data_IF_777451693136
#
_entry.id   IF_777451693136
#
_cell.length_a   1.000
_cell.length_b   1.000
_cell.length_c   1.000
_cell.angle_alpha   90.00
_cell.angle_beta   90.00
_cell.angle_gamma   90.00
#
_symmetry.space_group_name_H-M   'P 1'
#
loop_
_entity.id
_entity.type
_entity.pdbx_description
1 polymer ?
#
# COMPACT_ATOMS: atom_id res chain seq x y z
N UNK A 1 11.18 0.45 15.09
CA UNK A 1 11.72 -0.45 13.75
C UNK A 1 10.97 -0.96 12.56
N UNK A 2 11.46 -1.56 11.55
CA UNK A 2 10.83 -2.05 10.45
C UNK A 2 10.22 -3.42 10.71
N UNK A 3 11.01 -4.11 11.13
CA UNK A 3 10.17 -5.59 12.09
C UNK A 3 9.01 -5.29 12.87
N UNK A 4 9.12 -4.46 13.98
CA UNK A 4 7.89 -4.20 14.55
C UNK A 4 6.59 -3.63 13.25
N UNK A 5 7.17 -2.71 12.55
CA UNK A 5 6.31 -2.19 11.61
C UNK A 5 5.29 -3.52 11.07
N UNK A 6 6.22 -4.48 10.32
CA UNK A 6 5.54 -5.66 9.40
C UNK A 6 4.95 -6.52 10.67
N UNK A 7 5.69 -6.77 11.75
CA UNK A 7 4.79 -7.77 13.23
C UNK A 7 3.30 -6.82 13.30
N UNK A 8 3.11 -5.66 13.77
CA UNK A 8 1.65 -5.00 13.26
C UNK A 8 1.00 -5.25 12.12
N UNK A 9 1.25 -4.80 11.00
CA UNK A 9 1.00 -5.08 10.26
C UNK A 9 0.24 -6.20 10.09
N UNK A 10 1.02 -7.16 10.07
CA UNK A 10 0.51 -8.77 10.38
C UNK A 10 -0.59 -9.62 11.47
N UNK A 11 -0.44 -9.21 12.26
CA UNK A 11 -1.37 -8.98 13.54
C UNK A 11 -2.97 -8.04 13.21
N UNK A 12 -2.94 -7.13 12.22
CA UNK A 12 -3.90 -6.76 11.58
C UNK A 12 -4.44 -7.72 10.55
N UNK A 13 -3.66 -7.89 9.32
CA UNK A 13 -3.93 -8.43 8.58
C UNK A 13 -4.54 -10.06 9.04
N UNK A 14 -3.96 -10.36 10.15
CA UNK A 14 -4.59 -11.99 10.72
C UNK A 14 -5.81 -11.56 11.29
N UNK A 15 -5.98 -10.33 11.83
CA UNK A 15 -7.50 -10.12 12.31
C UNK A 15 -8.92 -9.80 10.97
N UNK A 16 -8.28 -9.23 9.79
CA UNK A 16 -8.96 -9.07 8.79
C UNK A 16 -9.29 -10.07 8.70
N UNK A 17 -8.41 -10.96 8.09
CA UNK A 17 -8.40 -12.61 7.27
C UNK A 17 -9.41 -13.45 8.97
N UNK A 18 -9.94 -13.02 9.81
CA UNK A 18 -11.55 -13.74 10.66
C UNK A 18 -12.81 -13.32 9.79
N UNK A 19 -12.95 -12.11 8.80
CA UNK A 19 -14.20 -11.28 8.54
C UNK A 19 -14.48 -12.24 7.04
N UNK A 20 -15.03 -13.11 7.06
CA UNK A 20 -15.61 -14.20 6.24
C UNK A 20 -17.36 -14.20 6.17
N UNK A 21 -17.50 -13.08 6.47
CA UNK A 21 -19.16 -12.97 6.41
C UNK A 21 -19.70 -12.44 5.12
N UNK A 22 -19.61 -13.51 4.06
CA UNK A 22 -20.14 -13.30 2.87
C UNK A 22 -21.82 -13.03 2.56
N UNK A 23 -22.11 -12.32 2.50
CA UNK A 23 -23.30 -12.08 2.97
C UNK A 23 -23.96 -12.70 1.05
N UNK A 24 -23.61 -12.05 -0.05
CA UNK A 24 -24.08 -12.11 -1.38
C UNK A 24 -23.21 -13.50 -2.39
N UNK A 25 -22.10 -13.61 -1.35
CA UNK A 25 -21.22 -14.29 -2.28
C UNK A 25 -21.64 -15.71 -2.00
N UNK A 26 -20.98 -16.93 -3.08
CA UNK A 26 -21.88 -18.16 -3.20
C UNK A 26 -20.24 -18.95 -1.66
N UNK A 27 -20.93 -19.80 -0.94
CA UNK A 27 -20.24 -20.33 -0.28
C UNK A 27 -19.06 -20.94 -0.05
N UNK A 28 -19.03 -21.03 -1.44
CA UNK A 28 -17.40 -21.91 -1.63
C UNK A 28 -16.55 -20.36 -1.54
N UNK A 29 -16.96 -19.26 -1.74
CA UNK A 29 -15.97 -18.27 -1.29
C UNK A 29 -15.55 -18.53 0.07
N UNK A 30 -16.85 -18.47 0.73
CA UNK A 30 -16.46 -18.66 2.39
C UNK A 30 -15.08 -19.25 2.99
N UNK A 31 -15.84 -20.49 2.36
CA UNK A 31 -14.96 -22.40 2.44
C UNK A 31 -13.41 -21.86 2.31
N UNK A 32 -13.24 -21.21 0.62
CA UNK A 32 -11.37 -21.06 0.82
C UNK A 32 -11.39 -20.11 1.17
N UNK A 33 -11.85 -19.04 1.95
CA UNK A 33 -11.31 -17.65 2.68
C UNK A 33 -10.90 -18.74 3.89
N UNK A 34 -12.04 -19.23 4.48
CA UNK A 34 -11.58 -19.99 5.44
C UNK A 34 -10.39 -20.82 5.87
N UNK A 35 -10.25 -21.51 4.93
CA UNK A 35 -9.19 -22.91 4.23
C UNK A 35 -8.03 -21.89 4.59
N UNK A 36 -7.84 -21.06 3.63
CA UNK A 36 -6.69 -20.17 3.27
C UNK A 36 -5.95 -19.34 3.96
N UNK A 37 -7.22 -18.25 4.55
CA UNK A 37 -6.42 -17.17 5.03
C UNK A 37 -5.66 -16.57 4.90
N UNK A 38 -5.75 -15.74 3.31
CA UNK A 38 -4.37 -15.54 2.85
C UNK A 38 -4.48 -13.99 3.12
N UNK A 39 -3.03 -13.55 3.84
CA UNK A 39 -2.20 -12.36 3.93
C UNK A 39 -1.63 -11.96 2.51
N UNK A 40 -1.27 -10.48 2.60
CA UNK A 40 -0.33 -9.81 1.89
C UNK A 40 0.20 -8.76 2.74
N UNK A 41 1.08 -8.82 3.53
CA UNK A 41 1.94 -8.05 4.33
C UNK A 41 2.61 -7.65 3.31
N UNK A 42 3.45 -6.36 3.08
CA UNK A 42 4.03 -5.96 1.86
C UNK A 42 4.74 -4.49 2.19
N UNK A 43 6.08 -4.69 1.83
CA UNK A 43 6.45 -3.34 1.99
C UNK A 43 6.47 -1.94 0.65
N UNK A 44 5.90 -0.59 0.66
CA UNK A 44 5.79 0.28 0.51
C UNK A 44 6.94 1.55 0.64
N UNK A 45 6.97 2.86 -0.26
CA UNK A 45 8.37 3.24 -0.38
C UNK A 45 9.58 2.76 0.05
N UNK A 46 9.76 1.55 -1.04
CA UNK A 46 11.05 0.70 -1.25
C UNK A 46 11.88 1.95 -1.60
N UNK A 47 11.75 2.78 -2.80
CA UNK A 47 12.56 3.73 -3.07
C UNK A 47 12.62 4.89 -2.60
N UNK A 48 12.18 5.21 -1.54
CA UNK A 48 12.31 6.07 -0.79
C UNK A 48 13.09 5.84 0.31
N UNK A 49 13.76 5.32 0.59
CA UNK A 49 14.50 4.43 1.92
C UNK A 49 15.98 4.01 1.04
N UNK A 50 17.16 4.05 2.04
CA UNK A 50 18.62 3.46 1.94
C UNK A 50 18.28 1.77 1.40
N UNK A 51 17.35 1.56 1.85
CA UNK A 51 17.12 -0.11 1.73
C UNK A 51 17.66 -0.68 -0.43
N UNK A 52 17.32 -0.19 -1.15
CA UNK A 52 17.81 -0.27 -2.67
C UNK A 52 19.69 0.16 -2.45
N UNK A 53 20.09 0.44 -1.54
CA UNK A 53 21.60 0.88 -1.76
C UNK A 53 21.81 0.16 -0.74
N UNK A 54 21.61 -0.85 -0.04
CA UNK A 54 21.63 -2.04 0.64
C UNK A 54 22.13 -3.20 -0.34
N UNK A 55 23.28 -3.55 -0.95
CA UNK A 55 23.04 -4.25 -2.04
C UNK A 55 23.72 -6.17 -1.65
N UNK A 56 23.69 -6.83 -1.99
CA UNK A 56 24.03 -8.39 -1.75
C UNK A 56 23.51 -9.07 -0.75
N UNK A 57 24.08 -9.80 0.24
CA UNK A 57 23.61 -10.52 1.40
C UNK A 57 22.83 -9.90 2.42
N UNK A 58 23.35 -8.62 3.23
CA UNK A 58 22.81 -7.97 3.81
C UNK A 58 21.40 -7.30 3.81
N UNK A 59 20.75 -7.32 2.39
CA UNK A 59 19.53 -7.03 2.04
C UNK A 59 18.63 -8.25 1.98
N UNK A 60 19.13 -8.96 1.33
CA UNK A 60 18.51 -10.70 1.20
C UNK A 60 18.10 -11.26 2.98
N UNK A 61 19.39 -11.28 3.36
CA UNK A 61 19.32 -11.30 4.83
C UNK A 61 18.13 -10.95 6.09
N UNK A 62 18.07 -9.26 5.64
CA UNK A 62 17.01 -8.81 5.77
C UNK A 62 15.95 -8.94 5.58
N UNK A 63 15.36 -9.11 4.18
CA UNK A 63 14.11 -9.51 3.44
C UNK A 63 13.66 -10.55 4.30
N UNK A 64 14.87 -11.87 4.88
CA UNK A 64 14.44 -13.06 5.01
C UNK A 64 13.63 -12.72 6.29
N UNK A 65 14.58 -11.83 7.44
CA UNK A 65 14.05 -11.72 8.91
C UNK A 65 12.99 -10.59 8.83
N UNK A 66 12.20 -10.25 7.64
CA UNK A 66 10.82 -9.27 7.85
C UNK A 66 9.87 -10.63 7.18
N UNK A 67 10.12 -11.10 6.23
CA UNK A 67 9.48 -12.79 6.04
C UNK A 67 9.15 -13.59 7.22
N UNK A 68 10.34 -14.15 7.91
CA UNK A 68 10.06 -14.76 8.91
C UNK A 68 9.28 -14.42 10.01
N UNK A 69 9.65 -13.01 10.50
CA UNK A 69 8.65 -12.50 11.39
C UNK A 69 7.09 -12.19 11.17
N UNK A 70 6.91 -12.20 9.88
CA UNK A 70 5.37 -11.98 9.29
C UNK A 70 4.78 -13.62 9.52
N UNK A 71 5.54 -14.07 9.05
CA UNK A 71 5.41 -15.44 9.15
C UNK A 71 4.95 -16.48 10.84
N UNK A 72 6.03 -15.78 11.32
CA UNK A 72 5.96 -16.57 12.75
C UNK A 72 4.87 -15.61 13.70
N UNK A 73 4.65 -14.17 13.14
CA UNK A 73 3.49 -13.40 14.22
C UNK A 73 2.08 -14.60 13.67
N UNK A 74 2.00 -14.40 12.24
CA UNK A 74 0.54 -14.81 11.97
C UNK A 74 0.72 -16.37 12.12
N UNK A 75 1.18 -17.33 12.79
CA UNK A 75 1.53 -18.71 13.38
C UNK A 75 0.61 -18.20 14.39
N UNK A 76 1.52 -17.22 15.45
CA UNK A 76 1.43 -17.24 16.87
C UNK A 76 -0.18 -16.64 16.68
N UNK A 77 -0.73 -15.44 16.33
CA UNK A 77 -2.18 -14.97 16.60
C UNK A 77 -3.42 -16.06 15.60
N UNK A 78 -2.74 -16.80 14.25
CA UNK A 78 -3.57 -17.76 14.17
C UNK A 78 -4.14 -19.18 15.06
N UNK A 79 -3.25 -19.43 15.84
CA UNK A 79 -3.53 -20.07 17.08
C UNK A 79 -4.06 -19.59 18.10
N UNK A 80 -4.21 -18.49 18.79
CA UNK A 80 -4.59 -17.38 19.42
C UNK A 80 -5.98 -17.06 19.26
N UNK A 81 -6.64 -17.06 17.97
CA UNK A 81 -7.65 -16.81 17.31
C UNK A 81 -8.55 -18.27 17.19
N UNK A 82 -7.62 -19.33 17.26
CA UNK A 82 -8.27 -20.41 17.04
C UNK A 82 -8.70 -20.67 15.45
N UNK A 83 -8.09 -20.06 14.39
CA UNK A 83 -8.26 -20.11 13.19
C UNK A 83 -7.01 -21.12 12.45
N UNK A 84 -7.16 -21.60 11.01
CA UNK A 84 -5.91 -21.97 10.15
C UNK A 84 -5.24 -21.02 10.05
N UNK A 85 -3.60 -21.28 10.06
CA UNK A 85 -2.55 -20.55 9.89
C UNK A 85 -2.58 -19.95 8.40
N UNK A 86 -2.50 -18.87 7.95
CA UNK A 86 -2.67 -18.13 6.22
C UNK A 86 -1.43 -19.18 5.38
N UNK A 87 -1.83 -19.74 4.35
CA UNK A 87 -0.97 -20.43 3.38
C UNK A 87 -0.03 -19.39 2.73
N UNK A 88 -0.55 -18.43 2.61
CA UNK A 88 0.39 -17.21 2.49
C UNK A 88 0.53 -15.73 2.82
N UNK A 89 1.37 -15.41 3.45
CA UNK A 89 1.28 -14.08 4.65
C UNK A 89 2.00 -13.02 3.38
N UNK A 90 2.98 -12.85 2.53
CA UNK A 90 4.24 -11.44 2.44
C UNK A 90 3.61 -11.63 0.72
N UNK A 91 3.61 -10.38 0.09
CA UNK A 91 3.51 -10.83 -0.93
C UNK A 91 4.13 -9.23 -1.37
N UNK A 92 4.07 -8.94 -3.04
CA UNK A 92 4.60 -7.72 -3.66
C UNK A 92 3.50 -7.29 -3.99
N UNK A 93 2.35 -6.23 -3.72
CA UNK A 93 1.13 -4.94 -4.15
C UNK A 93 1.15 -3.94 -4.89
N UNK A 94 0.99 -3.91 -5.74
CA UNK A 94 0.81 -2.11 -6.35
C UNK A 94 -0.04 -1.56 -5.15
N UNK A 95 0.59 -0.51 -4.26
CA UNK A 95 -0.05 -0.29 -3.56
C UNK A 95 -0.55 1.31 -4.21
N UNK A 96 -0.68 1.69 -5.06
CA UNK A 96 -1.54 2.61 -5.87
C UNK A 96 -1.65 3.67 -4.68
N UNK A 97 -2.82 4.35 -4.46
CA UNK A 97 -3.22 5.51 -3.22
C UNK A 97 -2.58 4.77 -1.82
N UNK A 98 -2.88 3.67 -1.35
CA UNK A 98 -2.92 3.71 -0.03
C UNK A 98 -0.96 4.57 0.46
N UNK A 99 -0.54 4.02 -0.37
CA UNK A 99 0.90 4.75 -0.52
C UNK A 99 1.13 6.83 0.19
N UNK A 100 -0.04 7.18 -0.35
CA UNK A 100 -0.06 8.38 -0.92
C UNK A 100 -0.37 9.11 0.87
N UNK A 101 -0.93 7.98 1.91
CA UNK A 101 -1.37 8.28 3.09
C UNK A 101 -0.48 8.99 3.91
N UNK A 102 0.65 7.70 3.60
CA UNK A 102 2.01 8.07 4.41
C UNK A 102 2.78 8.69 3.37
N UNK A 103 2.72 9.64 2.24
CA UNK A 103 3.16 10.38 1.53
C UNK A 103 4.54 9.23 1.10
N UNK A 104 4.51 7.56 0.64
CA UNK A 104 5.69 6.89 0.33
C UNK A 104 5.50 6.63 -1.08
N UNK A 105 6.64 6.16 -1.96
CA UNK A 105 6.83 5.70 -3.33
C UNK A 105 5.70 4.51 -3.15
N UNK A 106 5.07 4.49 -4.36
CA UNK A 106 4.10 3.24 -4.51
C UNK A 106 4.71 1.76 -4.63
N UNK A 107 4.73 0.99 -3.64
CA UNK A 107 5.16 -0.61 -3.82
C UNK A 107 6.80 -0.34 -4.09
N UNK A 108 7.08 -1.25 -5.41
CA UNK A 108 8.46 -1.24 -5.83
C UNK A 108 8.99 0.11 -6.76
N UNK A 109 7.81 1.09 -7.32
CA UNK A 109 7.86 2.03 -7.87
C UNK A 109 8.95 3.44 -7.38
N UNK A 110 9.95 3.55 -8.39
CA UNK A 110 10.35 4.89 -8.26
C UNK A 110 9.66 6.17 -7.71
N UNK A 111 10.20 7.34 -7.07
CA UNK A 111 9.51 8.37 -7.20
C UNK A 111 9.50 9.34 -8.47
N UNK A 112 8.84 9.99 -9.18
CA UNK A 112 8.67 10.52 -10.17
C UNK A 112 9.89 11.37 -10.70
N UNK A 113 10.10 12.11 -10.11
CA UNK A 113 11.23 13.27 -10.06
C UNK A 113 11.27 13.85 -8.29
N UNK A 114 12.46 14.57 -8.03
CA UNK A 114 12.58 15.05 -7.00
C UNK A 114 11.57 16.45 -7.06
N UNK A 115 11.19 17.06 -7.72
CA UNK A 115 9.31 17.89 -7.65
C UNK A 115 8.78 17.17 -8.87
N UNK A 116 7.73 17.37 -8.57
CA UNK A 116 6.82 17.09 -9.26
C UNK A 116 5.27 17.44 -8.78
N UNK A 117 4.58 17.59 -10.12
CA UNK A 117 3.06 17.79 -9.82
C UNK A 117 2.27 16.69 -10.00
N UNK A 118 1.51 16.71 -8.78
CA UNK A 118 0.66 15.35 -8.92
C UNK A 118 -0.94 15.42 -8.95
N UNK A 119 -1.11 14.78 -10.51
CA UNK A 119 -2.75 15.34 -10.56
C UNK A 119 -3.69 14.25 -10.09
N UNK A 120 -4.85 14.89 -9.47
CA UNK A 120 -5.92 14.03 -8.53
C UNK A 120 -7.16 14.44 -9.21
N UNK A 121 -8.03 13.39 -10.02
CA UNK A 121 -9.51 13.77 -10.90
C UNK A 121 -10.35 13.29 -9.53
N UNK A 122 -11.49 14.39 -9.50
CA UNK A 122 -12.46 14.18 -8.38
C UNK A 122 -13.13 14.71 -9.64
N UNK A 123 -14.59 13.31 -9.46
CA UNK A 123 -15.83 14.17 -9.64
C UNK A 123 -16.94 15.41 -9.31
N UNK A 124 -17.26 16.22 -10.37
CA UNK A 124 -17.94 17.60 -9.75
C UNK A 124 -19.27 17.73 -8.74
N UNK A 125 -19.67 16.52 -8.61
CA UNK A 125 -20.96 16.10 -7.80
C UNK A 125 -20.19 15.93 -6.47
N UNK A 126 -19.04 15.45 -6.12
CA UNK A 126 -18.52 15.07 -4.90
C UNK A 126 -18.30 16.09 -4.21
N UNK A 127 -18.74 16.04 -2.57
CA UNK A 127 -18.53 17.26 -1.83
C UNK A 127 -17.07 17.66 -1.22
N UNK A 128 -16.36 16.36 -0.88
CA UNK A 128 -14.53 16.68 -1.38
C UNK A 128 -14.33 17.53 -2.63
N UNK A 129 -14.45 17.51 -3.90
CA UNK A 129 -14.08 18.25 -4.84
C UNK A 129 -14.86 19.52 -4.84
N UNK A 130 -15.92 19.91 -4.71
CA UNK A 130 -16.26 21.41 -4.23
C UNK A 130 -15.61 22.01 -3.29
N UNK A 131 -15.32 21.77 -2.14
CA UNK A 131 -14.89 21.44 -0.57
C UNK A 131 -13.32 22.74 -1.26
N UNK A 132 -12.49 21.02 -1.70
CA UNK A 132 -11.19 21.52 -2.27
C UNK A 132 -11.12 22.84 -3.80
N UNK A 133 -12.32 23.19 -3.98
CA UNK A 133 -12.46 24.07 -5.14
C UNK A 133 -12.74 25.43 -4.51
N UNK A 134 -13.75 25.21 -3.25
CA UNK A 134 -13.69 26.41 -2.47
C UNK A 134 -12.50 27.33 -1.48
N UNK A 135 -11.67 25.83 -1.50
CA UNK A 135 -10.00 25.97 -0.76
C UNK A 135 -8.83 26.67 -1.60
N UNK A 136 -9.25 27.40 -2.70
CA UNK A 136 -8.89 27.68 -3.85
C UNK A 136 -7.70 26.29 -4.22
N UNK A 137 -7.63 25.55 -3.84
CA UNK A 137 -6.58 24.48 -4.63
C UNK A 137 -6.50 24.50 -6.02
N UNK A 138 -5.45 24.89 -6.82
CA UNK A 138 -5.43 24.64 -8.43
C UNK A 138 -6.18 23.77 -9.34
N UNK A 139 -7.55 24.16 -9.77
CA UNK A 139 -8.06 23.02 -10.30
C UNK A 139 -8.10 23.33 -11.80
N UNK A 140 -8.32 22.31 -12.88
CA UNK A 140 -9.11 22.64 -13.96
C UNK A 140 -10.28 21.47 -14.61
N UNK A 141 -10.26 21.85 -15.60
CA UNK A 141 -11.48 20.74 -15.70
C UNK A 141 -11.26 19.61 -16.73
N UNK A 142 -11.07 18.24 -16.53
CA UNK A 142 -10.62 17.01 -16.82
C UNK A 142 -10.65 17.15 -18.54
N UNK A 143 -9.43 16.95 -19.25
CA UNK A 143 -9.57 16.78 -20.58
C UNK A 143 -10.83 16.14 -21.23
N UNK A 144 -10.82 14.82 -21.16
CA UNK A 144 -11.73 13.80 -21.50
C UNK A 144 -13.39 13.87 -21.05
N UNK A 145 -13.64 15.22 -19.61
CA UNK A 145 -14.55 14.60 -19.35
C UNK A 145 -14.87 16.23 -19.15
N UNK A 146 -14.50 17.15 -19.28
CA UNK A 146 -15.08 18.92 -18.76
C UNK A 146 -16.26 19.13 -17.50
N UNK A 147 -17.31 18.65 -18.15
CA UNK A 147 -18.53 18.68 -17.15
C UNK A 147 -18.49 18.04 -16.18
N UNK A 148 -17.89 16.66 -15.82
CA UNK A 148 -18.32 15.92 -14.87
C UNK A 148 -16.89 15.59 -14.03
N UNK A 149 -15.62 16.24 -14.84
CA UNK A 149 -14.17 15.56 -13.76
C UNK A 149 -13.94 17.06 -13.56
N UNK A 150 -13.30 17.22 -12.45
CA UNK A 150 -12.38 18.34 -11.81
C UNK A 150 -10.61 17.63 -11.71
N UNK A 151 -9.80 17.85 -12.48
CA UNK A 151 -8.37 17.75 -11.93
C UNK A 151 -7.60 18.80 -11.11
N UNK A 152 -7.26 18.23 -10.48
CA UNK A 152 -6.51 19.56 -8.97
C UNK A 152 -4.88 19.08 -9.15
N UNK A 153 -4.18 20.14 -9.09
CA UNK A 153 -2.60 19.67 -9.01
C UNK A 153 -2.06 19.91 -7.88
N UNK A 154 -1.26 19.00 -7.17
CA UNK A 154 -0.70 18.95 -5.88
C UNK A 154 1.27 19.31 -6.15
N UNK A 155 1.38 20.50 -5.58
CA UNK A 155 3.09 20.32 -6.17
C UNK A 155 3.80 19.29 -4.70
N UNK A 156 4.73 18.25 -5.19
CA UNK A 156 5.28 17.05 -4.77
C UNK A 156 6.57 17.11 -4.67
N UNK A 157 7.31 16.96 -3.37
CA UNK A 157 8.43 16.99 -3.28
C UNK A 157 8.81 15.76 -2.69
N UNK A 158 10.08 14.85 -3.38
CA UNK A 158 10.32 13.44 -2.60
C UNK A 158 11.18 13.56 -2.01
N UNK A 159 11.45 13.14 -0.74
CA UNK A 159 12.22 12.64 0.15
C UNK A 159 13.78 12.56 -0.32
N UNK A 160 14.47 13.05 0.82
CA UNK A 160 16.20 13.00 0.29
C UNK A 160 16.62 12.08 0.46
N UNK A 161 17.58 11.76 -1.10
CA UNK A 161 17.96 10.40 -1.17
C UNK A 161 16.76 8.99 -1.75
N UNK A 162 15.58 9.96 -2.14
CA UNK A 162 14.74 8.63 -2.83
C UNK A 162 15.03 8.34 -4.09
N UNK A 163 15.05 7.57 -4.40
CA UNK A 163 15.46 6.89 -6.21
C UNK A 163 14.29 7.44 -6.77
N UNK A 164 14.97 8.48 -8.08
CA UNK A 164 13.81 8.57 -8.88
C UNK A 164 13.61 7.80 -10.17
N UNK A 165 12.61 7.68 -11.26
CA UNK A 165 12.52 7.27 -12.45
C UNK A 165 13.61 7.03 -13.28
N UNK A 166 14.31 8.09 -13.08
CA UNK A 166 15.66 8.07 -14.23
C UNK A 166 16.75 8.08 -13.35
N UNK A 167 16.94 7.63 -12.16
CA UNK A 167 17.78 6.88 -11.61
C UNK A 167 17.76 5.45 -11.44
N UNK A 168 16.63 4.82 -11.74
CA UNK A 168 16.26 3.39 -11.88
C UNK A 168 16.45 3.01 -13.17
N UNK A 169 17.61 2.43 -13.50
CA UNK A 169 18.01 1.44 -14.79
C UNK A 169 17.74 -0.18 -14.85
#
# INVERSE_FOLDING_TARGET
>A
TLKEKVRLATILGTFQATLTNFKYLRNVWKKNTEEERLLGVSLTGIMDNKLPSTTGNTLEVMLEVLRDTAVQTNAAMAKQLKIPQSTAVTCVKPSGTVSQLTDAASGIHARHNPYYIRTVRGDNKDPLTQFLMSQGIPAEPDVMKPDSTTVFSFPMKSPSGAITRTQMN
#
